data_IF_847741203079
#
_entry.id   IF_847741203079
#
_cell.length_a   1.000
_cell.length_b   1.000
_cell.length_c   1.000
_cell.angle_alpha   90.00
_cell.angle_beta   90.00
_cell.angle_gamma   90.00
#
_symmetry.space_group_name_H-M   'P 1'
#
loop_
_entity.id
_entity.type
_entity.pdbx_description
1 polymer ?
#
# COMPACT_ATOMS: atom_id res chain seq x y z
N UNK A 1 -16.03 -35.90 -15.06
CA UNK A 1 -15.22 -34.58 -14.46
C UNK A 1 -16.52 -34.03 -13.26
N UNK A 2 -16.27 -34.41 -12.15
CA UNK A 2 -17.54 -33.66 -10.96
C UNK A 2 -16.60 -32.35 -10.89
N UNK A 3 -17.94 -31.40 -11.35
CA UNK A 3 -17.46 -29.91 -11.28
C UNK A 3 -16.92 -29.55 -10.00
N UNK A 4 -15.24 -28.46 -10.07
CA UNK A 4 -15.16 -28.15 -8.98
C UNK A 4 -16.06 -27.19 -8.33
N UNK A 5 -17.11 -27.60 -7.28
CA UNK A 5 -18.21 -26.68 -6.13
C UNK A 5 -17.21 -25.41 -5.50
N UNK A 6 -18.08 -24.45 -5.81
CA UNK A 6 -17.43 -23.05 -4.81
C UNK A 6 -18.07 -23.14 -4.02
N UNK A 7 -17.35 -22.89 -2.81
CA UNK A 7 -18.65 -22.58 -1.78
C UNK A 7 -19.14 -21.54 -1.85
N UNK A 8 -20.33 -21.07 -1.51
CA UNK A 8 -20.69 -19.93 -2.04
C UNK A 8 -20.97 -19.22 -0.33
N UNK A 9 -20.84 -18.04 0.02
CA UNK A 9 -21.39 -17.34 1.21
C UNK A 9 -23.31 -17.78 1.06
N UNK A 10 -23.75 -17.53 2.20
CA UNK A 10 -25.42 -17.86 2.00
C UNK A 10 -26.29 -16.50 1.56
N UNK A 11 -26.10 -15.08 1.61
CA UNK A 11 -26.35 -14.06 0.55
C UNK A 11 -26.11 -13.80 -0.70
N UNK A 12 -25.13 -14.87 -1.16
CA UNK A 12 -24.29 -14.81 -2.40
C UNK A 12 -25.22 -15.98 -2.76
N UNK A 13 -25.86 -17.13 -2.51
CA UNK A 13 -26.50 -18.12 -2.98
C UNK A 13 -27.79 -17.75 -2.75
N UNK A 14 -28.33 -16.81 -1.62
CA UNK A 14 -29.73 -16.69 -1.90
C UNK A 14 -30.08 -15.16 -3.30
N UNK A 15 -29.31 -14.79 -3.65
CA UNK A 15 -29.07 -13.65 -5.13
C UNK A 15 -29.34 -14.17 -5.90
N UNK A 16 -28.01 -15.12 -6.17
CA UNK A 16 -28.50 -16.19 -7.36
C UNK A 16 -29.63 -16.93 -7.28
N UNK A 17 -29.97 -17.74 -6.45
CA UNK A 17 -31.46 -18.30 -6.18
C UNK A 17 -32.52 -17.58 -6.84
N UNK A 18 -32.94 -16.35 -5.88
CA UNK A 18 -33.62 -15.85 -6.28
C UNK A 18 -33.51 -15.21 -8.11
N UNK A 19 -32.72 -15.02 -8.86
CA UNK A 19 -32.68 -14.37 -10.26
C UNK A 19 -33.04 -15.16 -10.52
N UNK A 20 -32.27 -17.04 -10.45
CA UNK A 20 -32.34 -17.82 -11.76
C UNK A 20 -34.29 -18.73 -11.34
N UNK A 21 -34.92 -18.37 -9.87
CA UNK A 21 -36.17 -18.64 -10.02
C UNK A 21 -37.15 -17.86 -10.74
N UNK A 22 -36.62 -16.35 -10.77
CA UNK A 22 -37.41 -15.50 -11.79
C UNK A 22 -36.62 -15.55 -13.64
N UNK A 23 -36.18 -16.76 -13.56
CA UNK A 23 -35.84 -16.66 -15.23
C UNK A 23 -34.44 -15.75 -15.51
N UNK A 24 -33.90 -15.28 -14.96
CA UNK A 24 -32.79 -14.70 -15.17
C UNK A 24 -31.21 -15.32 -14.82
N UNK A 25 -30.58 -15.52 -16.04
CA UNK A 25 -28.99 -15.99 -15.55
C UNK A 25 -28.61 -15.35 -14.72
N UNK A 26 -27.39 -15.50 -13.72
CA UNK A 26 -26.95 -15.18 -12.63
C UNK A 26 -25.60 -15.55 -12.53
N UNK A 27 -24.50 -15.20 -11.98
CA UNK A 27 -22.83 -16.14 -11.51
C UNK A 27 -22.39 -14.82 -10.84
N UNK A 28 -22.11 -15.25 -9.94
CA UNK A 28 -20.44 -14.88 -9.00
C UNK A 28 -19.49 -15.11 -9.80
N UNK A 29 -18.84 -13.42 -10.37
CA UNK A 29 -17.97 -13.31 -11.07
C UNK A 29 -16.39 -12.58 -10.77
N UNK A 30 -15.35 -13.02 -11.34
CA UNK A 30 -14.14 -12.40 -11.02
C UNK A 30 -13.25 -12.61 -9.66
N UNK A 31 -12.83 -12.19 -9.02
CA UNK A 31 -11.61 -12.11 -8.04
C UNK A 31 -12.73 -13.38 -7.34
N UNK A 32 -13.59 -13.02 -6.79
CA UNK A 32 -14.42 -14.06 -5.86
C UNK A 32 -13.97 -15.42 -6.32
N UNK A 33 -14.14 -15.89 -7.81
CA UNK A 33 -14.05 -16.77 -8.25
C UNK A 33 -12.73 -17.67 -8.71
N UNK A 34 -11.54 -16.38 -9.15
CA UNK A 34 -10.38 -16.79 -8.98
C UNK A 34 -9.77 -17.06 -7.00
N UNK A 35 -10.21 -16.22 -6.49
CA UNK A 35 -9.52 -16.62 -4.90
C UNK A 35 -10.30 -17.83 -4.12
N UNK A 36 -11.42 -18.60 -4.97
CA UNK A 36 -12.41 -19.53 -4.53
C UNK A 36 -10.96 -20.75 -4.69
N UNK A 37 -10.76 -20.70 -6.39
CA UNK A 37 -10.28 -21.62 -7.18
C UNK A 37 -8.31 -21.76 -6.56
N UNK A 38 -8.17 -20.87 -6.07
CA UNK A 38 -6.85 -20.62 -5.29
C UNK A 38 -6.94 -21.00 -3.97
N UNK A 39 -8.14 -21.71 -3.61
CA UNK A 39 -8.48 -22.09 -2.47
C UNK A 39 -8.39 -20.84 -1.08
N UNK A 40 -7.63 -19.60 -1.46
CA UNK A 40 -8.16 -18.49 -0.48
C UNK A 40 -9.25 -18.22 -0.34
N UNK A 41 -9.54 -17.23 1.02
CA UNK A 41 -11.26 -16.78 1.40
C UNK A 41 -11.36 -15.61 0.33
N UNK A 42 -12.86 -15.51 -0.50
CA UNK A 42 -12.73 -14.09 -1.34
C UNK A 42 -13.13 -13.22 -0.36
N UNK A 43 -12.75 -12.20 -0.21
CA UNK A 43 -13.19 -10.40 0.47
C UNK A 43 -14.35 -10.09 -0.01
N UNK A 44 -14.83 -10.13 -1.36
CA UNK A 44 -15.37 -9.68 -2.11
C UNK A 44 -16.64 -10.64 -3.13
N UNK A 45 -18.26 -10.26 -3.00
CA UNK A 45 -18.87 -11.51 -3.93
C UNK A 45 -19.65 -10.63 -4.78
N UNK A 46 -18.70 -10.01 -6.20
CA UNK A 46 -19.59 -9.82 -7.20
C UNK A 46 -20.53 -10.32 -7.99
N UNK A 47 -21.43 -10.16 -8.02
CA UNK A 47 -22.48 -10.89 -9.09
C UNK A 47 -22.79 -9.98 -10.38
N UNK A 48 -22.90 -10.80 -11.31
CA UNK A 48 -23.77 -10.80 -12.56
C UNK A 48 -24.65 -10.98 -13.17
N UNK A 49 -25.85 -10.76 -13.46
CA UNK A 49 -26.86 -11.08 -14.43
C UNK A 49 -26.77 -10.78 -15.44
N UNK A 50 -28.46 -11.07 -16.58
CA UNK A 50 -29.15 -11.21 -17.25
C UNK A 50 -29.81 -10.10 -17.14
N UNK A 51 -30.61 -9.78 -16.00
CA UNK A 51 -31.80 -8.95 -15.22
C UNK A 51 -31.50 -7.35 -15.44
N UNK A 52 -32.04 -6.80 -16.00
CA UNK A 52 -31.44 -5.22 -16.04
C UNK A 52 -31.63 -4.56 -14.10
N UNK A 53 -31.25 -3.35 -14.58
CA UNK A 53 -30.94 -2.73 -12.88
C UNK A 53 -32.87 -2.55 -12.54
N UNK A 54 -33.36 -2.16 -13.00
CA UNK A 54 -35.14 -1.60 -12.81
C UNK A 54 -35.81 -3.16 -12.44
N UNK A 55 -35.60 -4.16 -12.78
CA UNK A 55 -36.06 -5.48 -12.64
C UNK A 55 -34.78 -6.30 -11.19
N UNK A 56 -33.52 -6.36 -10.99
CA UNK A 56 -33.34 -6.56 -9.88
C UNK A 56 -34.26 -5.78 -8.75
N UNK A 57 -34.11 -3.95 -8.86
CA UNK A 57 -34.25 -3.47 -7.52
C UNK A 57 -36.01 -3.66 -7.09
N UNK A 58 -37.00 -4.44 -8.53
CA UNK A 58 -38.15 -4.82 -8.47
C UNK A 58 -37.92 -6.23 -7.58
N UNK A 59 -37.17 -7.15 -7.72
CA UNK A 59 -36.86 -8.29 -7.18
C UNK A 59 -36.75 -8.49 -5.75
N UNK A 60 -35.42 -7.10 -5.65
CA UNK A 60 -35.03 -7.48 -4.23
C UNK A 60 -35.68 -5.87 -3.33
N UNK A 61 -37.00 -5.91 -3.83
CA UNK A 61 -38.14 -4.46 -3.06
C UNK A 61 -38.04 -4.94 -1.52
N UNK A 62 -37.60 -6.06 -1.01
CA UNK A 62 -37.56 -6.61 0.66
C UNK A 62 -36.23 -6.32 1.10
N UNK A 63 -35.58 -5.77 0.14
CA UNK A 63 -33.92 -5.61 0.68
C UNK A 63 -33.08 -4.41 0.33
N UNK A 64 -32.69 -3.64 1.08
CA UNK A 64 -32.05 -2.50 0.98
C UNK A 64 -31.44 -2.17 -0.34
N UNK A 65 -31.57 -1.06 -1.04
CA UNK A 65 -30.76 -1.38 -2.33
C UNK A 65 -30.17 0.30 -2.47
N UNK A 66 -28.80 0.19 -2.91
CA UNK A 66 -28.37 1.40 -2.96
C UNK A 66 -27.94 1.36 -4.61
N UNK A 67 -28.96 2.73 -5.26
CA UNK A 67 -28.32 3.04 -6.77
C UNK A 67 -27.38 3.55 -7.23
N UNK A 68 -26.91 3.72 -6.88
CA UNK A 68 -25.21 4.95 -7.03
C UNK A 68 -24.59 4.18 -8.79
N UNK A 69 -24.74 3.17 -8.65
CA UNK A 69 -24.23 2.31 -9.87
C UNK A 69 -24.96 2.03 -11.18
N UNK A 70 -26.06 2.49 -11.08
CA UNK A 70 -27.35 2.92 -12.01
C UNK A 70 -26.81 3.05 -13.48
N UNK A 71 -26.29 4.11 -13.54
CA UNK A 71 -25.36 4.33 -15.08
C UNK A 71 -25.02 3.16 -15.39
N UNK A 72 -24.46 2.92 -14.74
CA UNK A 72 -23.40 1.35 -15.19
C UNK A 72 -24.17 0.09 -15.32
N UNK A 73 -25.43 0.20 -15.49
CA UNK A 73 -25.76 -1.10 -14.75
C UNK A 73 -25.57 -2.25 -13.39
N UNK A 74 -25.15 -1.44 -12.18
CA UNK A 74 -24.67 -2.03 -10.91
C UNK A 74 -25.65 -1.22 -9.91
N UNK A 75 -26.51 -2.48 -9.30
CA UNK A 75 -27.13 -2.32 -7.88
C UNK A 75 -26.59 -3.22 -6.84
N UNK A 76 -26.53 -2.63 -5.68
CA UNK A 76 -25.93 -3.04 -4.51
C UNK A 76 -27.16 -3.03 -3.59
N UNK A 77 -27.24 -4.28 -3.51
CA UNK A 77 -27.66 -4.96 -2.23
C UNK A 77 -27.31 -5.17 -0.98
N UNK A 78 -27.90 -4.70 -0.12
CA UNK A 78 -27.36 -4.46 1.58
C UNK A 78 -28.20 -5.74 2.43
N UNK A 79 -27.10 -6.70 2.22
CA UNK A 79 -27.84 -8.05 3.42
C UNK A 79 -26.87 -8.10 4.43
N UNK A 80 -27.18 -8.19 5.51
CA UNK A 80 -26.97 -8.11 7.01
C UNK A 80 -25.94 -7.48 7.69
N UNK A 81 -26.17 -5.81 6.65
CA UNK A 81 -25.34 -4.29 6.11
C UNK A 81 -23.67 -4.92 5.57
N UNK A 82 -24.05 -5.85 4.72
CA UNK A 82 -22.79 -6.15 3.94
C UNK A 82 -23.34 -5.73 2.20
N UNK A 83 -22.38 -5.03 2.10
CA UNK A 83 -22.27 -4.86 0.73
C UNK A 83 -22.44 -6.28 -0.62
N UNK A 84 -23.57 -6.28 -1.44
CA UNK A 84 -23.41 -7.27 -2.65
C UNK A 84 -23.38 -6.24 -3.64
N UNK A 85 -22.57 -6.24 -4.81
CA UNK A 85 -22.68 -5.57 -5.94
C UNK A 85 -23.27 -6.84 -7.02
N UNK A 86 -24.63 -6.39 -7.43
CA UNK A 86 -25.04 -7.22 -9.13
C UNK A 86 -25.47 -6.02 -10.13
N UNK A 87 -24.57 -6.87 -10.99
CA UNK A 87 -24.00 -5.74 -12.16
C UNK A 87 -24.63 -6.83 -13.61
N UNK A 88 -25.99 -5.75 -14.23
CA UNK A 88 -26.39 -6.65 -15.53
C UNK A 88 -25.29 -6.45 -16.14
N UNK A 89 -25.16 -8.08 -17.38
CA UNK A 89 -24.38 -8.09 -17.96
C UNK A 89 -24.33 -7.26 -19.60
N UNK A 90 -23.14 -6.91 -19.52
CA UNK A 90 -22.52 -5.23 -20.69
C UNK A 90 -22.02 -6.23 -21.12
N UNK A 91 -22.33 -4.72 -22.47
CA UNK A 91 -20.73 -4.64 -23.52
C UNK A 91 -20.73 -3.11 -23.04
N UNK A 92 -19.09 -2.71 -23.24
CA UNK A 92 -19.08 -1.75 -23.22
C UNK A 92 -19.05 -0.66 -24.71
N UNK A 93 -18.79 0.40 -24.79
CA UNK A 93 -19.08 1.37 -26.06
C UNK A 93 -17.20 1.80 -26.10
N UNK A 94 -17.38 2.52 -27.12
CA UNK A 94 -15.93 3.30 -27.17
C UNK A 94 -15.66 4.24 -25.69
N UNK A 95 -14.13 4.44 -25.37
CA UNK A 95 -13.87 4.85 -24.66
C UNK A 95 -13.25 6.12 -25.03
N UNK A 96 -13.49 7.02 -25.15
CA UNK A 96 -12.97 8.45 -25.49
C UNK A 96 -12.28 9.49 -24.36
N UNK A 97 -12.98 9.10 -22.97
CA UNK A 97 -12.31 9.52 -21.93
C UNK A 97 -11.03 8.46 -20.85
N UNK A 98 -10.84 7.48 -22.22
CA UNK A 98 -10.01 6.48 -21.17
C UNK A 98 -10.33 5.75 -20.16
N UNK A 99 -11.63 5.71 -19.85
CA UNK A 99 -12.03 5.49 -17.98
C UNK A 99 -13.12 4.72 -18.92
N UNK A 100 -14.33 5.21 -18.64
CA UNK A 100 -15.83 4.87 -19.20
C UNK A 100 -16.56 4.73 -20.44
N UNK A 101 -16.77 3.95 -20.39
CA UNK A 101 -17.53 3.29 -21.43
C UNK A 101 -18.34 4.53 -22.40
N UNK A 102 -18.26 5.53 -23.28
CA UNK A 102 -19.07 6.59 -23.43
C UNK A 102 -20.98 6.09 -23.81
N UNK A 103 -20.89 4.24 -24.02
CA UNK A 103 -22.47 4.14 -23.80
C UNK A 103 -22.07 2.57 -23.48
N UNK A 104 -22.97 1.89 -22.34
CA UNK A 104 -23.08 0.68 -22.00
C UNK A 104 -24.77 0.39 -22.87
N UNK A 105 -24.14 -1.06 -23.61
CA UNK A 105 -25.27 -1.86 -23.84
C UNK A 105 -25.25 -2.81 -23.07
N UNK A 106 -26.81 -3.29 -22.66
CA UNK A 106 -27.24 -4.56 -22.10
C UNK A 106 -27.30 -5.28 -22.70
N UNK A 107 -26.51 -6.57 -22.34
CA UNK A 107 -26.86 -8.14 -23.36
C UNK A 107 -27.28 -9.07 -22.25
N UNK A 108 -27.74 -10.23 -23.12
CA UNK A 108 -28.08 -11.49 -22.29
C UNK A 108 -27.41 -12.69 -22.27
N UNK A 109 -25.86 -12.68 -22.83
CA UNK A 109 -24.84 -13.35 -22.90
C UNK A 109 -23.66 -12.90 -21.77
N UNK A 110 -23.26 -13.77 -21.30
CA UNK A 110 -22.44 -13.45 -20.21
C UNK A 110 -21.07 -13.58 -20.46
N UNK A 111 -20.94 -13.95 -21.72
CA UNK A 111 -19.27 -13.86 -22.50
C UNK A 111 -18.80 -12.91 -22.86
N UNK A 112 -20.27 -11.95 -23.46
CA UNK A 112 -20.09 -10.47 -23.81
C UNK A 112 -19.28 -9.72 -22.22
N UNK A 113 -19.77 -9.95 -21.03
CA UNK A 113 -19.38 -9.29 -19.98
C UNK A 113 -18.19 -9.83 -19.67
N UNK A 114 -17.77 -11.19 -19.76
CA UNK A 114 -16.29 -11.67 -19.46
C UNK A 114 -15.31 -10.51 -20.57
N UNK A 115 -15.79 -10.84 -22.00
CA UNK A 115 -15.09 -10.29 -22.72
C UNK A 115 -14.63 -8.77 -22.41
N UNK A 116 -15.13 -7.81 -21.99
CA UNK A 116 -14.84 -6.74 -21.45
C UNK A 116 -13.59 -6.34 -19.90
N UNK A 117 -13.56 -7.51 -19.45
CA UNK A 117 -12.28 -7.87 -18.30
C UNK A 117 -11.38 -7.49 -18.90
N UNK A 118 -10.68 -6.87 -17.38
CA UNK A 118 -8.93 -7.00 -17.47
C UNK A 118 -8.14 -8.60 -18.17
N UNK A 119 -8.47 -9.07 -17.33
CA UNK A 119 -7.35 -10.51 -17.17
C UNK A 119 -8.36 -11.98 -17.54
N UNK A 120 -8.06 -12.36 -18.22
CA UNK A 120 -8.35 -14.06 -18.22
C UNK A 120 -8.57 -14.55 -16.42
N UNK A 121 -7.90 -14.53 -15.77
CA UNK A 121 -8.12 -14.47 -14.24
C UNK A 121 -8.92 -14.54 -13.55
N UNK A 122 -9.90 -13.39 -14.17
CA UNK A 122 -10.93 -12.65 -13.63
C UNK A 122 -12.17 -12.17 -14.25
N UNK A 123 -11.57 -12.89 -15.92
CA UNK A 123 -12.36 -13.31 -16.92
C UNK A 123 -13.73 -14.81 -16.31
N UNK A 124 -13.76 -14.96 -15.42
CA UNK A 124 -14.07 -16.55 -14.66
C UNK A 124 -15.77 -16.04 -14.28
N UNK A 125 -17.20 -16.78 -14.48
CA UNK A 125 -17.86 -16.77 -13.58
C UNK A 125 -18.58 -17.94 -12.82
N UNK A 126 -19.14 -17.70 -12.43
CA UNK A 126 -19.86 -19.09 -11.72
C UNK A 126 -21.03 -19.29 -10.89
N UNK A 127 -21.70 -20.40 -11.26
CA UNK A 127 -23.12 -20.66 -10.88
C UNK A 127 -23.25 -22.13 -10.35
N UNK A 128 -23.65 -22.50 -8.82
CA UNK A 128 -24.35 -23.51 -8.78
C UNK A 128 -24.83 -24.59 -9.85
N UNK A 129 -25.63 -24.18 -10.78
CA UNK A 129 -26.44 -24.85 -11.39
C UNK A 129 -25.47 -24.96 -12.97
N UNK A 130 -24.50 -24.40 -13.23
CA UNK A 130 -23.62 -24.73 -14.57
C UNK A 130 -22.32 -25.10 -14.36
N UNK A 131 -21.80 -24.61 -13.28
CA UNK A 131 -20.35 -24.69 -13.06
C UNK A 131 -20.03 -23.52 -13.28
N UNK A 132 -18.53 -23.58 -13.26
CA UNK A 132 -17.75 -22.85 -14.31
C UNK A 132 -17.58 -22.31 -15.40
N UNK A 133 -17.87 -20.93 -15.81
CA UNK A 133 -18.23 -20.88 -17.71
C UNK A 133 -16.58 -19.87 -17.55
N UNK A 134 -15.83 -20.36 -18.07
CA UNK A 134 -14.49 -19.70 -18.18
C UNK A 134 -14.19 -19.65 -19.74
N UNK A 135 -14.82 -18.66 -20.67
CA UNK A 135 -14.38 -18.70 -22.19
C UNK A 135 -13.12 -17.90 -22.70
N UNK A 136 -12.27 -17.75 -21.66
CA UNK A 136 -10.53 -17.42 -22.10
C UNK A 136 -9.73 -17.66 -21.15
N UNK A 137 -9.95 -18.98 -20.61
CA UNK A 137 -8.87 -19.90 -20.52
C UNK A 137 -8.13 -19.63 -18.84
N UNK A 138 -8.89 -18.76 -18.27
CA UNK A 138 -8.26 -18.37 -16.85
C UNK A 138 -7.97 -19.31 -16.06
N UNK A 139 -8.87 -20.40 -15.87
CA UNK A 139 -8.90 -21.85 -14.88
C UNK A 139 -7.07 -22.47 -15.34
N UNK A 140 -6.98 -21.93 -16.89
CA UNK A 140 -5.38 -23.17 -17.60
C UNK A 140 -4.41 -21.89 -16.99
N UNK A 141 -4.49 -20.41 -17.55
CA UNK A 141 -3.84 -19.78 -16.83
C UNK A 141 -3.61 -19.10 -15.70
N UNK A 142 -4.44 -19.65 -14.36
CA UNK A 142 -4.44 -20.20 -12.77
C UNK A 142 -3.61 -21.18 -12.71
N UNK A 143 -3.61 -22.24 -13.25
CA UNK A 143 -2.74 -23.50 -13.05
C UNK A 143 -1.40 -23.21 -13.31
N UNK A 144 -1.35 -22.18 -14.77
CA UNK A 144 0.27 -21.97 -15.22
C UNK A 144 0.79 -20.71 -14.72
N UNK A 145 0.12 -20.15 -13.51
CA UNK A 145 0.41 -18.93 -12.92
C UNK A 145 0.92 -17.58 -13.44
N UNK A 146 0.03 -17.91 -14.67
CA UNK A 146 0.40 -16.42 -15.81
C UNK A 146 -0.58 -15.49 -15.53
N UNK A 147 -0.68 -13.95 -15.69
CA UNK A 147 -1.28 -13.23 -15.76
C UNK A 147 -1.27 -12.69 -17.49
N UNK A 148 -2.70 -12.82 -18.01
CA UNK A 148 -2.93 -12.64 -19.14
C UNK A 148 -3.87 -11.72 -19.40
N UNK A 149 -3.73 -10.94 -20.38
CA UNK A 149 -5.09 -9.82 -20.81
C UNK A 149 -6.30 -10.74 -21.82
N UNK A 150 -7.28 -10.50 -21.17
CA UNK A 150 -8.41 -10.44 -22.22
C UNK A 150 -8.61 -10.31 -23.49
N UNK A 151 -8.47 -11.14 -24.98
CA UNK A 151 -8.24 -10.57 -26.18
C UNK A 151 -7.25 -10.00 -26.04
N UNK A 152 -7.42 -8.99 -27.10
CA UNK A 152 -5.90 -8.00 -27.76
C UNK A 152 -5.99 -7.00 -26.36
N UNK A 153 -4.22 -7.49 -26.02
CA UNK A 153 -4.08 -6.58 -25.03
C UNK A 153 -3.85 -4.73 -25.31
N UNK A 154 -3.55 -4.61 -26.47
CA UNK A 154 -3.15 -3.22 -27.16
C UNK A 154 -4.42 -2.65 -26.99
N UNK A 155 -5.46 -3.07 -27.63
CA UNK A 155 -7.02 -2.38 -27.48
C UNK A 155 -7.54 -2.30 -26.51
N UNK A 156 -7.41 -3.48 -25.31
CA UNK A 156 -8.02 -3.51 -23.70
C UNK A 156 -7.36 -2.37 -23.09
N UNK A 157 -5.85 -2.49 -22.98
CA UNK A 157 -5.63 -1.02 -22.36
C UNK A 157 -5.57 0.15 -22.91
N UNK A 158 -5.68 0.32 -24.24
CA UNK A 158 -6.24 1.45 -25.02
C UNK A 158 -7.88 1.66 -24.50
N UNK A 159 -8.38 1.28 -23.82
CA UNK A 159 -9.66 1.64 -23.38
C UNK A 159 -9.69 2.20 -21.97
N UNK A 160 -8.79 1.29 -20.95
CA UNK A 160 -8.04 1.95 -20.06
C UNK A 160 -7.04 1.78 -18.96
N UNK A 161 -6.00 2.87 -19.14
CA UNK A 161 -4.57 2.43 -18.79
C UNK A 161 -4.82 2.37 -17.78
N UNK A 162 -5.30 1.82 -16.61
CA UNK A 162 -5.41 1.56 -15.17
C UNK A 162 -5.20 0.30 -15.61
N UNK A 163 -5.26 -0.13 -16.57
CA UNK A 163 -5.08 -2.23 -16.67
C UNK A 163 -3.87 -2.21 -16.91
N UNK A 164 -2.70 -1.57 -17.14
CA UNK A 164 -1.56 -1.86 -17.50
C UNK A 164 -0.83 -1.27 -15.89
N UNK A 165 -1.40 -1.37 -14.92
CA UNK A 165 -0.98 -0.80 -13.54
C UNK A 165 -1.90 -2.35 -12.73
N UNK A 166 -3.15 -2.92 -13.01
CA UNK A 166 -3.65 -3.53 -12.34
C UNK A 166 -2.32 -4.94 -12.94
N UNK A 167 -2.27 -5.21 -14.33
CA UNK A 167 -1.37 -6.48 -14.56
C UNK A 167 -0.85 -6.29 -13.62
N UNK A 168 0.61 -5.46 -13.34
CA UNK A 168 1.58 -5.63 -12.40
C UNK A 168 1.39 -5.65 -11.30
N UNK A 169 0.06 -4.97 -10.65
CA UNK A 169 -0.18 -5.66 -9.38
C UNK A 169 -0.92 -6.85 -8.95
N UNK A 170 -1.77 -7.55 -10.43
CA UNK A 170 -2.08 -8.70 -10.08
C UNK A 170 -0.73 -9.57 -9.84
N UNK A 171 0.37 -9.40 -10.83
CA UNK A 171 1.65 -10.00 -10.95
C UNK A 171 2.32 -10.32 -9.77
N UNK A 172 2.25 -9.09 -8.91
CA UNK A 172 2.81 -8.81 -7.64
C UNK A 172 1.97 -9.43 -6.51
N UNK A 173 0.61 -9.82 -6.96
CA UNK A 173 -0.01 -10.14 -5.59
C UNK A 173 -0.11 -11.59 -5.58
N UNK A 174 0.22 -12.24 -6.89
CA UNK A 174 -0.09 -13.46 -7.16
C UNK A 174 1.30 -14.05 -7.48
N UNK A 175 2.43 -13.60 -7.50
CA UNK A 175 3.57 -14.80 -8.02
C UNK A 175 3.66 -14.62 -9.13
N UNK A 176 2.59 -14.50 -10.10
CA UNK A 176 2.43 -14.59 -11.73
C UNK A 176 3.07 -14.20 -12.13
N UNK A 177 3.57 -15.29 -13.76
CA UNK A 177 4.21 -14.52 -14.45
C UNK A 177 3.62 -13.92 -15.85
N UNK A 178 3.97 -12.16 -16.50
CA UNK A 178 3.04 -11.81 -17.27
C UNK A 178 3.26 -12.34 -18.59
N UNK A 179 1.98 -12.78 -18.99
CA UNK A 179 1.91 -13.40 -20.60
C UNK A 179 3.13 -12.20 -21.34
N UNK A 180 4.03 -13.14 -22.23
CA UNK A 180 4.70 -12.23 -23.30
C UNK A 180 3.99 -10.64 -23.96
N UNK A 181 3.14 -11.37 -25.01
CA UNK A 181 2.10 -10.27 -25.29
C UNK A 181 1.56 -9.32 -24.64
N UNK A 182 0.91 -9.94 -23.40
CA UNK A 182 0.55 -8.63 -22.61
C UNK A 182 1.47 -7.89 -22.27
N UNK A 183 2.62 -7.99 -21.40
CA UNK A 183 4.07 -7.16 -20.62
C UNK A 183 4.22 -6.46 -22.58
N UNK A 184 4.45 -7.04 -23.92
CA UNK A 184 4.79 -5.90 -24.02
C UNK A 184 3.70 -5.02 -24.93
N UNK A 185 2.72 -5.65 -24.57
CA UNK A 185 1.11 -4.14 -24.48
C UNK A 185 1.27 -3.00 -23.78
N UNK A 186 2.05 -3.47 -22.16
CA UNK A 186 2.42 -2.79 -20.97
C UNK A 186 3.73 -1.69 -21.41
N UNK A 187 4.46 -2.89 -22.22
CA UNK A 187 5.17 -1.40 -22.61
C UNK A 187 5.49 -0.60 -23.89
N UNK A 188 4.92 -0.95 -24.75
CA UNK A 188 4.16 0.06 -25.59
C UNK A 188 3.41 1.20 -25.55
N UNK A 189 2.27 0.81 -24.10
CA UNK A 189 1.06 1.70 -23.82
C UNK A 189 1.90 2.31 -22.57
N UNK A 190 3.32 2.45 -22.05
CA UNK A 190 3.33 2.75 -21.01
C UNK A 190 2.77 4.07 -20.05
N UNK A 191 3.19 5.21 -21.11
CA UNK A 191 2.99 6.33 -21.02
C UNK A 191 1.44 6.73 -20.92
N UNK A 192 0.52 5.70 -21.33
CA UNK A 192 -0.90 6.53 -21.62
C UNK A 192 -1.09 6.20 -20.00
N UNK A 193 -0.85 5.59 -19.13
CA UNK A 193 -1.24 6.32 -17.58
C UNK A 193 -0.92 7.57 -17.04
N UNK A 194 -0.50 8.23 -18.02
CA UNK A 194 -0.75 9.69 -17.26
C UNK A 194 -1.68 10.27 -17.38
N UNK A 195 -3.00 9.75 -18.16
CA UNK A 195 -4.05 10.21 -18.43
C UNK A 195 -5.17 9.89 -17.30
N UNK A 196 -4.41 8.57 -16.46
CA UNK A 196 -5.34 8.19 -15.35
C UNK A 196 -5.24 8.93 -13.93
N UNK A 197 -6.42 9.49 -13.49
CA UNK A 197 -6.73 9.67 -12.52
C UNK A 197 -5.66 9.36 -11.08
N UNK A 198 -4.95 10.52 -10.52
CA UNK A 198 -3.95 9.83 -9.46
C UNK A 198 -4.39 9.36 -8.17
N UNK A 199 -5.44 9.15 -8.20
CA UNK A 199 -5.61 7.97 -6.84
C UNK A 199 -6.10 7.21 -7.20
N UNK A 200 -6.31 6.45 -8.24
CA UNK A 200 -6.55 5.74 -8.76
C UNK A 200 -5.32 4.62 -9.08
N UNK A 201 -4.29 5.67 -9.33
CA UNK A 201 -2.80 5.31 -9.77
C UNK A 201 -2.28 4.83 -8.13
N UNK A 202 -2.56 5.75 -7.63
CA UNK A 202 -2.02 5.52 -5.98
C UNK A 202 -2.41 4.61 -5.66
N UNK A 203 -4.04 3.69 -5.52
CA UNK A 203 -4.44 2.91 -5.06
C UNK A 203 -4.02 1.19 -5.74
N UNK A 204 -3.67 1.15 -6.89
CA UNK A 204 -3.10 0.45 -7.78
C UNK A 204 -1.52 0.33 -7.27
N UNK A 205 -1.18 1.15 -7.14
CA UNK A 205 0.18 1.36 -6.79
C UNK A 205 0.66 1.15 -5.05
N UNK A 206 0.27 1.37 -4.38
CA UNK A 206 0.19 0.82 -3.14
C UNK A 206 -0.24 -0.53 -2.66
N UNK A 207 -1.24 -1.44 -3.59
CA UNK A 207 -1.60 -2.75 -3.40
C UNK A 207 -0.44 -3.93 -4.12
N UNK A 208 0.25 -3.03 -4.96
CA UNK A 208 1.57 -3.41 -5.83
C UNK A 208 2.60 -3.38 -4.97
N UNK A 209 2.82 -2.11 -4.18
CA UNK A 209 4.36 -2.55 -3.53
C UNK A 209 3.99 -3.21 -2.47
N UNK A 210 2.82 -3.22 -1.41
CA UNK A 210 2.64 -3.75 -0.23
C UNK A 210 2.16 -5.70 -0.42
N UNK A 211 2.53 -5.96 -1.50
CA UNK A 211 2.55 -7.24 -2.17
C UNK A 211 3.52 -8.59 -2.04
N UNK A 212 3.48 -9.55 -1.74
CA UNK A 212 4.80 -10.25 -1.53
C UNK A 212 5.95 -10.57 -2.81
N UNK A 213 5.40 -10.15 -3.61
CA UNK A 213 6.04 -10.50 -5.21
C UNK A 213 6.55 -8.90 -5.76
N UNK A 214 6.46 -7.98 -5.20
CA UNK A 214 6.20 -6.58 -5.60
C UNK A 214 7.49 -6.01 -6.22
N UNK A 215 8.66 -6.49 -5.66
CA UNK A 215 9.99 -6.51 -6.84
C UNK A 215 10.21 -6.85 -8.27
N UNK A 216 9.46 -8.03 -8.03
CA UNK A 216 9.94 -9.03 -9.51
C UNK A 216 8.97 -8.15 -10.43
N UNK A 217 7.63 -7.81 -9.80
CA UNK A 217 6.78 -7.24 -10.27
C UNK A 217 7.12 -6.10 -11.29
N UNK A 218 7.67 -5.02 -10.22
CA UNK A 218 7.81 -3.80 -10.67
C UNK A 218 9.26 -3.82 -11.80
N UNK A 219 9.99 -4.66 -11.20
CA UNK A 219 11.56 -4.99 -12.09
C UNK A 219 10.96 -5.52 -13.62
N UNK A 220 9.76 -6.31 -13.89
CA UNK A 220 9.37 -6.56 -14.93
C UNK A 220 8.40 -5.04 -15.96
N UNK A 221 7.85 -3.77 -15.34
CA UNK A 221 7.67 -2.88 -16.01
C UNK A 221 8.32 -1.85 -15.38
N UNK A 222 9.65 -0.98 -15.72
CA UNK A 222 9.85 -0.09 -14.70
C UNK A 222 9.38 0.98 -15.40
N UNK A 223 9.05 1.27 -16.80
CA UNK A 223 8.84 2.45 -17.18
C UNK A 223 7.78 2.75 -17.50
N UNK A 224 6.24 1.49 -16.96
CA UNK A 224 5.39 2.07 -16.78
C UNK A 224 5.16 2.76 -14.88
N UNK A 225 6.33 2.31 -14.41
CA UNK A 225 5.89 2.78 -12.80
C UNK A 225 6.86 4.49 -13.19
N UNK A 226 7.89 4.80 -13.53
CA UNK A 226 8.57 5.84 -13.84
C UNK A 226 7.84 6.80 -14.36
N UNK A 227 6.64 6.30 -15.66
CA UNK A 227 5.53 7.16 -16.05
C UNK A 227 4.32 7.82 -15.28
N UNK A 228 4.10 6.80 -14.13
CA UNK A 228 2.78 6.78 -12.77
C UNK A 228 3.35 8.02 -11.94
N UNK A 229 4.75 7.52 -11.55
CA UNK A 229 5.58 8.50 -10.19
C UNK A 229 6.91 8.82 -11.08
N UNK A 230 6.66 10.19 -11.81
CA UNK A 230 7.96 10.48 -12.32
C UNK A 230 9.39 10.57 -11.46
N UNK A 231 9.24 10.61 -10.38
CA UNK A 231 10.23 11.07 -9.26
C UNK A 231 10.97 9.43 -8.76
N UNK A 232 10.07 8.81 -9.11
CA UNK A 232 11.21 7.60 -9.16
C UNK A 232 11.95 6.95 -9.87
N UNK A 233 11.98 7.48 -11.30
CA UNK A 233 12.85 7.77 -12.52
C UNK A 233 14.33 8.08 -11.63
N UNK A 234 14.46 8.92 -10.90
CA UNK A 234 15.63 9.31 -10.49
C UNK A 234 16.69 8.11 -10.22
N UNK A 235 16.17 6.80 -10.38
CA UNK A 235 16.51 5.31 -9.19
C UNK A 235 16.96 4.88 -10.59
N UNK A 236 16.94 4.83 -11.92
CA UNK A 236 17.49 4.29 -12.51
C UNK A 236 18.74 4.54 -12.98
N UNK A 237 19.64 3.49 -13.11
CA UNK A 237 20.78 3.40 -14.29
C UNK A 237 21.60 4.30 -12.62
N UNK A 238 21.48 4.66 -12.03
CA UNK A 238 22.47 5.45 -10.64
C UNK A 238 23.05 4.74 -10.20
N UNK A 239 24.70 4.44 -10.77
CA UNK A 239 25.66 2.91 -10.13
C UNK A 239 25.61 3.93 -8.51
N UNK A 240 26.38 3.23 -7.54
CA UNK A 240 26.35 2.75 -6.40
C UNK A 240 28.06 2.82 -6.38
N UNK A 241 29.21 3.47 -6.78
CA UNK A 241 30.16 2.91 -6.64
C UNK A 241 31.23 2.95 -5.00
N UNK A 242 30.65 1.68 -4.26
CA UNK A 242 30.90 1.68 -3.24
C UNK A 242 31.10 0.43 -2.41
N UNK A 243 31.92 0.18 -1.54
CA UNK A 243 32.23 -1.01 -0.73
C UNK A 243 30.96 -1.53 -0.29
N UNK A 244 30.38 -0.72 0.16
CA UNK A 244 28.89 -1.17 0.86
C UNK A 244 27.82 -1.24 0.10
N UNK A 245 27.85 -1.28 -1.29
CA UNK A 245 26.64 -1.76 -1.83
C UNK A 245 27.40 -2.29 -3.29
N UNK A 246 26.31 -3.43 -3.70
CA UNK A 246 27.12 -4.27 -4.99
C UNK A 246 25.86 -4.31 -6.12
N UNK A 247 24.59 -3.30 -6.02
CA UNK A 247 23.58 -3.09 -6.96
C UNK A 247 23.56 -1.52 -7.43
N UNK A 248 22.94 -1.32 -8.19
CA UNK A 248 22.86 0.39 -8.84
C UNK A 248 21.79 0.57 -7.72
N UNK A 249 20.99 1.95 -7.81
CA UNK A 249 20.16 2.25 -6.82
C UNK A 249 18.83 1.68 -7.19
N UNK A 250 18.13 1.50 -8.37
CA UNK A 250 17.26 0.61 -9.05
C UNK A 250 16.76 -0.70 -7.92
N UNK A 251 18.13 -1.24 -8.69
CA UNK A 251 17.95 -2.99 -7.63
C UNK A 251 18.21 -2.91 -6.50
N UNK A 252 19.03 -1.97 -5.84
CA UNK A 252 19.10 -2.27 -4.46
C UNK A 252 17.77 -1.92 -3.84
N UNK A 253 16.56 -0.59 -4.15
CA UNK A 253 15.82 -0.77 -3.80
C UNK A 253 14.52 -1.63 -4.07
N UNK A 254 14.65 -2.40 -5.40
CA UNK A 254 14.00 -3.88 -5.31
C UNK A 254 14.66 -4.86 -4.31
N UNK A 255 15.24 -5.52 -3.94
CA UNK A 255 16.18 -5.68 -3.13
C UNK A 255 15.65 -5.84 -1.77
N UNK A 256 15.52 -4.22 -1.22
CA UNK A 256 15.11 -3.65 -0.05
C UNK A 256 13.69 -3.97 -0.02
N UNK A 257 13.27 -4.09 -0.97
CA UNK A 257 11.68 -4.38 -1.11
C UNK A 257 10.97 -5.55 -1.11
N UNK A 258 12.08 -6.50 -1.54
CA UNK A 258 11.90 -7.92 -1.35
C UNK A 258 12.03 -8.10 0.31
N UNK A 259 12.83 -7.37 0.87
CA UNK A 259 13.21 -8.03 2.13
C UNK A 259 12.40 -7.25 3.60
N UNK A 260 11.27 -6.11 3.26
CA UNK A 260 10.94 -5.52 3.69
C UNK A 260 10.19 -6.07 4.94
N UNK A 261 9.40 -7.31 4.38
CA UNK A 261 8.85 -8.07 5.64
C UNK A 261 7.79 -8.01 5.71
N UNK A 262 6.70 -7.14 5.94
CA UNK A 262 6.00 -6.49 6.10
C UNK A 262 4.38 -6.17 5.08
N UNK A 263 3.46 -5.75 5.11
CA UNK A 263 2.69 -5.71 4.53
C UNK A 263 2.20 -3.94 4.57
N UNK A 264 2.34 -3.36 6.18
CA UNK A 264 2.56 -2.31 6.38
C UNK A 264 2.43 -1.18 5.20
N UNK A 265 1.53 -0.02 5.10
CA UNK A 265 1.53 0.86 3.63
C UNK A 265 2.16 1.66 3.82
N UNK A 266 2.96 2.57 5.10
CA UNK A 266 3.76 3.35 5.14
C UNK A 266 5.39 2.81 4.92
N UNK A 267 5.49 1.85 5.81
CA UNK A 267 7.05 1.19 5.39
C UNK A 267 6.88 0.67 3.92
N UNK A 268 6.08 -0.23 3.51
CA UNK A 268 6.60 -0.37 2.05
C UNK A 268 6.42 1.04 1.11
N UNK A 269 5.93 1.51 1.20
CA UNK A 269 6.38 3.01 0.16
C UNK A 269 7.15 3.67 0.33
N UNK A 270 7.99 3.72 2.04
CA UNK A 270 9.32 4.58 2.73
C UNK A 270 10.07 3.76 2.05
N UNK A 271 10.54 2.54 1.71
CA UNK A 271 11.61 1.42 1.08
C UNK A 271 11.38 1.86 -0.36
N UNK A 272 10.23 2.21 -0.74
CA UNK A 272 10.41 2.03 -2.44
C UNK A 272 11.07 3.47 -2.41
N UNK A 273 10.92 4.86 -1.73
CA UNK A 273 11.07 6.32 -1.94
C UNK A 273 12.51 6.41 -1.10
N UNK A 274 12.85 5.61 -0.69
CA UNK A 274 14.31 6.03 0.84
C UNK A 274 15.32 6.36 -0.50
N UNK A 275 15.69 5.93 -1.15
CA UNK A 275 17.35 6.78 -2.29
C UNK A 275 16.73 7.52 -3.41
N UNK A 276 15.44 8.04 -3.82
CA UNK A 276 15.47 8.24 -5.14
C UNK A 276 15.96 9.85 -4.97
N UNK A 277 16.74 10.43 -3.77
CA UNK A 277 17.36 11.28 -3.84
C UNK A 277 18.98 11.41 -4.26
N UNK A 278 19.01 10.02 -4.37
CA UNK A 278 20.70 9.80 -4.43
C UNK A 278 21.45 10.22 -5.53
N UNK A 279 20.66 10.26 -7.02
CA UNK A 279 20.81 10.74 -8.37
C UNK A 279 21.69 12.37 -8.16
N UNK A 280 20.80 12.86 -7.04
CA UNK A 280 20.43 14.71 -7.00
C UNK A 280 21.53 15.37 -6.44
N UNK A 281 22.37 14.52 -5.89
CA UNK A 281 23.42 14.28 -4.58
C UNK A 281 24.61 13.56 -4.60
N UNK A 282 24.82 12.84 -6.01
CA UNK A 282 25.66 11.95 -6.18
C UNK A 282 27.09 12.66 -6.19
N UNK A 283 28.53 12.33 -5.76
CA UNK A 283 29.46 12.71 -6.01
C UNK A 283 30.45 11.80 -6.08
N UNK A 284 31.67 11.77 -7.16
CA UNK A 284 32.37 10.62 -6.69
C UNK A 284 33.49 11.46 -5.94
N UNK A 285 34.28 11.07 -5.13
CA UNK A 285 35.62 11.23 -4.38
C UNK A 285 36.79 10.97 -4.45
N UNK A 286 37.58 11.63 -4.38
CA UNK A 286 39.32 11.57 -4.77
C UNK A 286 39.54 9.94 -4.87
N UNK A 287 38.94 9.06 -3.87
CA UNK A 287 39.26 7.77 -3.55
C UNK A 287 38.67 6.81 -5.07
N UNK A 288 37.93 7.75 -5.78
CA UNK A 288 36.91 7.15 -6.83
C UNK A 288 35.78 6.47 -6.23
N UNK A 289 35.20 6.76 -4.94
CA UNK A 289 34.02 6.13 -4.80
C UNK A 289 32.64 7.43 -4.50
N UNK A 290 31.54 6.76 -4.97
CA UNK A 290 30.95 7.35 -4.81
C UNK A 290 30.03 7.66 -3.52
N UNK A 291 29.69 9.48 -3.38
CA UNK A 291 29.24 9.96 -1.77
C UNK A 291 28.02 10.33 -2.37
N UNK A 292 26.94 10.23 -1.09
CA UNK A 292 25.28 10.64 -1.17
C UNK A 292 25.12 11.71 -0.32
N UNK A 293 25.97 12.83 0.46
CA UNK A 293 25.49 13.27 1.24
C UNK A 293 24.29 14.09 1.13
N UNK A 294 23.30 14.03 2.08
CA UNK A 294 21.86 14.71 2.07
C UNK A 294 21.07 13.52 1.33
N UNK A 295 21.35 12.95 0.78
CA UNK A 295 20.34 12.12 0.46
C UNK A 295 19.32 11.67 0.83
N UNK A 296 19.10 11.81 1.90
CA UNK A 296 17.55 11.20 2.93
C UNK A 296 17.02 12.55 3.24
N UNK A 297 17.29 13.93 3.23
CA UNK A 297 16.61 15.00 3.39
C UNK A 297 16.81 14.88 1.32
N UNK A 298 17.00 14.93 0.81
CA UNK A 298 16.63 15.35 -0.81
C UNK A 298 15.21 13.77 -1.09
N UNK A 299 15.36 12.85 -0.56
CA UNK A 299 14.91 11.45 -0.94
C UNK A 299 13.25 12.18 -0.08
N UNK A 300 13.37 12.76 1.23
CA UNK A 300 11.97 12.69 1.97
C UNK A 300 11.30 13.91 1.12
N UNK A 301 12.26 15.02 0.64
CA UNK A 301 11.41 15.95 -0.12
C UNK A 301 10.81 15.66 -1.63
N UNK A 302 11.52 14.32 -2.31
CA UNK A 302 10.78 14.62 -3.47
C UNK A 302 9.89 13.01 -3.03
N UNK A 303 9.26 12.58 -2.41
CA UNK A 303 8.85 12.11 -1.82
C UNK A 303 7.23 12.41 -1.29
N UNK A 304 7.46 13.52 -0.86
CA UNK A 304 6.55 14.54 -0.29
C UNK A 304 5.66 15.33 -1.33
N UNK A 305 6.77 15.56 -2.38
CA UNK A 305 5.81 16.03 -3.57
C UNK A 305 5.46 14.72 -4.48
N UNK A 306 5.82 13.30 -4.89
CA UNK A 306 5.20 12.74 -5.37
C UNK A 306 4.25 12.16 -4.59
N UNK A 307 4.03 11.65 -3.44
CA UNK A 307 2.67 11.57 -2.78
C UNK A 307 1.49 12.49 -3.18
N UNK A 308 1.84 13.63 -2.52
CA UNK A 308 1.34 14.65 -3.22
C UNK A 308 0.45 14.97 -4.31
N UNK A 309 1.41 14.52 -5.09
CA UNK A 309 1.04 14.48 -6.50
C UNK A 309 -0.04 13.31 -7.18
N UNK A 310 0.30 12.09 -6.01
CA UNK A 310 -0.85 11.18 -5.90
C UNK A 310 -2.32 11.04 -5.09
N UNK A 311 -2.59 12.55 -4.76
CA UNK A 311 -3.78 12.63 -3.73
C UNK A 311 -3.37 11.69 -2.68
N UNK A 312 -2.14 11.33 -2.58
CA UNK A 312 -2.16 10.68 -0.76
C UNK A 312 -2.76 11.54 0.00
N UNK A 313 -3.23 10.89 1.19
CA UNK A 313 -3.82 11.69 2.36
C UNK A 313 -2.47 12.37 3.72
N UNK A 314 -2.70 13.29 4.01
CA UNK A 314 -1.55 14.31 4.56
C UNK A 314 -0.63 12.68 5.75
N UNK A 315 -1.76 12.32 6.50
CA UNK A 315 -0.80 11.68 7.51
C UNK A 315 -0.30 10.48 7.25
N UNK A 316 -0.53 10.00 5.82
CA UNK A 316 0.30 8.66 5.23
C UNK A 316 1.46 9.64 4.86
N UNK A 317 1.48 10.48 4.10
CA UNK A 317 2.40 11.16 3.17
C UNK A 317 3.70 11.60 4.11
N UNK A 318 3.19 12.20 5.38
CA UNK A 318 3.85 12.89 6.70
C UNK A 318 5.03 11.67 6.75
N UNK A 319 3.90 10.86 7.11
CA UNK A 319 4.63 9.18 8.04
C UNK A 319 5.66 8.61 7.24
N UNK A 320 5.64 8.62 5.47
CA UNK A 320 6.61 8.26 4.90
C UNK A 320 7.87 9.50 4.48
N UNK A 321 7.25 10.63 4.13
CA UNK A 321 8.38 11.24 4.39
C UNK A 321 9.28 11.37 5.32
N UNK A 322 8.56 11.25 6.88
CA UNK A 322 10.05 11.26 7.69
C UNK A 322 10.73 9.86 8.35
N UNK A 323 9.94 8.42 7.73
CA UNK A 323 10.63 7.25 7.36
C UNK A 323 11.73 7.78 6.80
N UNK A 324 11.87 8.11 5.30
CA UNK A 324 12.57 8.16 4.39
C UNK A 324 13.54 9.07 4.93
N UNK A 325 13.08 10.22 5.69
CA UNK A 325 14.41 10.82 5.88
C UNK A 325 15.19 10.39 7.18
N UNK A 326 14.62 9.28 7.97
CA UNK A 326 15.48 9.02 8.77
C UNK A 326 16.15 7.61 8.52
N UNK A 327 15.93 7.08 7.23
CA UNK A 327 16.45 5.47 7.09
C UNK A 327 17.56 5.13 7.24
N UNK A 328 18.46 6.09 6.82
CA UNK A 328 19.87 6.26 6.94
C UNK A 328 20.50 6.61 8.64
N UNK A 329 19.56 6.77 9.56
CA UNK A 329 19.77 6.83 11.23
C UNK A 329 20.46 5.42 11.71
N UNK A 330 21.59 6.27 12.33
CA UNK A 330 22.27 5.80 13.89
C UNK A 330 21.63 5.22 14.66
N UNK A 331 21.34 4.09 15.20
CA UNK A 331 20.57 3.58 16.50
C UNK A 331 21.64 3.80 17.54
N UNK A 332 21.84 4.88 18.52
CA UNK A 332 23.22 4.83 19.57
C UNK A 332 22.43 4.19 20.87
N UNK A 333 23.14 3.17 21.20
CA UNK A 333 22.55 2.29 22.37
C UNK A 333 22.43 3.27 24.08
N UNK A 334 20.89 2.83 24.70
CA UNK A 334 21.07 3.54 25.95
C UNK A 334 21.59 5.12 25.97
N UNK A 335 20.54 5.90 25.07
CA UNK A 335 21.31 6.91 25.27
C UNK A 335 20.25 8.25 24.69
N UNK A 336 20.00 9.08 25.80
CA UNK A 336 18.76 10.36 25.89
C UNK A 336 18.85 10.40 24.12
N UNK A 337 20.16 10.36 22.95
CA UNK A 337 19.48 10.63 21.55
C UNK A 337 18.25 9.59 21.57
N UNK A 338 18.33 8.41 21.25
CA UNK A 338 17.83 6.58 21.30
C UNK A 338 16.33 7.65 21.83
N UNK A 339 16.31 7.92 23.12
CA UNK A 339 15.04 8.40 23.46
C UNK A 339 13.86 9.18 23.28
N UNK A 340 14.96 10.56 22.71
CA UNK A 340 14.82 11.62 22.48
C UNK A 340 13.57 10.84 20.91
N UNK A 341 14.57 10.20 19.63
CA UNK A 341 13.99 9.49 18.97
C UNK A 341 12.84 8.92 18.81
N UNK A 342 13.01 7.61 19.94
CA UNK A 342 11.72 7.16 20.26
C UNK A 342 10.33 7.92 20.84
N UNK A 343 10.57 9.18 21.37
CA UNK A 343 9.83 10.11 22.02
C UNK A 343 9.13 11.08 20.91
N UNK A 344 9.84 11.14 19.90
CA UNK A 344 9.48 11.71 18.57
C UNK A 344 8.25 11.12 17.74
N UNK A 345 8.83 9.72 17.75
CA UNK A 345 8.13 8.79 16.14
C UNK A 345 7.06 7.92 17.07
N UNK A 346 7.14 7.94 18.99
CA UNK A 346 6.09 7.17 19.04
C UNK A 346 6.43 5.54 18.67
N UNK A 347 6.14 4.46 19.51
CA UNK A 347 6.44 3.10 19.54
C UNK A 347 6.32 2.71 17.74
N UNK A 348 4.97 3.16 17.35
CA UNK A 348 4.67 2.72 15.72
C UNK A 348 5.64 3.46 14.77
N UNK A 349 5.57 4.11 15.01
CA UNK A 349 6.54 5.11 13.75
C UNK A 349 7.60 4.12 13.65
N UNK A 350 8.38 3.95 14.85
CA UNK A 350 9.31 3.37 15.23
C UNK A 350 9.89 2.23 14.97
N UNK A 351 8.88 1.25 14.95
CA UNK A 351 9.19 -0.26 14.88
C UNK A 351 8.77 -0.11 12.74
N UNK A 352 8.17 0.62 12.75
CA UNK A 352 8.16 0.93 10.56
C UNK A 352 9.59 1.87 10.21
N UNK A 353 10.05 2.26 11.14
CA UNK A 353 12.22 2.90 10.78
C UNK A 353 12.58 1.68 11.03
N UNK A 354 12.82 0.91 11.80
CA UNK A 354 13.49 -0.77 12.32
C UNK A 354 12.97 -1.25 10.50
N UNK A 355 11.75 -1.45 10.27
CA UNK A 355 11.56 -2.10 9.55
C UNK A 355 12.40 -2.17 8.01
N UNK A 356 12.27 -0.53 7.78
CA UNK A 356 12.75 0.24 6.74
C UNK A 356 14.36 -0.23 6.96
N UNK A 357 14.50 0.48 7.70
CA UNK A 357 16.41 0.51 7.77
C UNK A 357 16.91 -1.21 7.91
N UNK A 358 16.02 -2.17 8.25
CA UNK A 358 16.55 -3.66 8.48
C UNK A 358 16.43 -3.66 6.75
N UNK A 359 14.92 -3.61 6.18
CA UNK A 359 14.85 -3.84 4.55
C UNK A 359 16.42 -3.38 3.95
N UNK A 360 16.19 -2.44 3.97
CA UNK A 360 17.64 -1.45 3.45
C UNK A 360 19.15 -1.98 3.86
N UNK A 361 19.10 -2.56 4.97
CA UNK A 361 20.49 -2.77 5.24
C UNK A 361 20.95 -4.20 4.69
N UNK A 362 19.69 -5.13 4.63
CA UNK A 362 19.45 -6.61 3.38
C UNK A 362 20.05 -6.52 2.06
N UNK A 363 19.70 -5.25 1.90
CA UNK A 363 20.12 -4.98 0.21
C UNK A 363 21.73 -4.46 0.10
N UNK A 364 22.48 -4.22 0.73
CA UNK A 364 23.79 -4.36 1.04
C UNK A 364 24.91 -5.21 0.99
N UNK A 365 25.65 -5.12 0.75
CA UNK A 365 26.76 -6.16 0.59
C UNK A 365 26.47 -6.82 1.88
N UNK A 366 27.22 -8.23 1.75
CA UNK A 366 27.15 -9.52 2.64
C UNK A 366 27.74 -9.08 3.68
N UNK A 367 28.97 -8.15 3.66
CA UNK A 367 30.15 -8.34 4.59
C UNK A 367 29.26 -7.46 5.96
N UNK A 368 28.64 -6.34 6.13
CA UNK A 368 28.11 -5.46 6.23
C UNK A 368 26.38 -6.15 6.96
N UNK A 369 26.15 -6.61 6.62
CA UNK A 369 24.57 -6.93 7.08
C UNK A 369 24.66 -7.46 8.36
N UNK A 370 25.63 -8.63 8.72
CA UNK A 370 25.34 -9.23 10.05
C UNK A 370 25.48 -7.77 10.97
N UNK A 371 26.13 -7.00 11.05
CA UNK A 371 26.66 -5.65 12.25
C UNK A 371 25.36 -4.95 12.30
N UNK A 372 25.04 -4.29 10.87
CA UNK A 372 23.59 -3.68 10.76
C UNK A 372 22.30 -4.14 11.35
N UNK A 373 22.12 -5.03 11.02
CA UNK A 373 21.06 -6.02 11.51
C UNK A 373 21.58 -6.29 13.16
N UNK A 374 22.50 -6.74 13.27
CA UNK A 374 22.36 -6.64 15.47
C UNK A 374 22.29 -5.43 15.45
N UNK A 375 22.64 -4.39 15.15
CA UNK A 375 22.51 -2.66 15.46
C UNK A 375 20.55 -2.34 15.91
N UNK A 376 20.19 -2.73 14.90
CA UNK A 376 18.67 -2.50 14.82
C UNK A 376 18.08 -3.46 15.58
N UNK A 377 18.59 -4.47 16.21
CA UNK A 377 17.84 -5.86 16.95
C UNK A 377 18.13 -5.63 18.01
N UNK A 378 19.29 -4.63 18.43
CA UNK A 378 19.73 -4.04 19.39
C UNK A 378 18.59 -2.99 20.15
N UNK A 379 18.54 -2.14 19.02
CA UNK A 379 17.72 -0.97 19.06
C UNK A 379 16.04 -1.46 19.87
N UNK A 380 15.78 -2.57 18.73
CA UNK A 380 14.43 -3.01 18.98
C UNK A 380 14.14 -3.61 20.63
N UNK A 381 15.02 -4.27 20.91
CA UNK A 381 14.65 -4.69 22.52
C UNK A 381 15.03 -3.49 23.43
N UNK A 382 15.66 -2.58 23.12
CA UNK A 382 16.13 -1.28 23.80
C UNK A 382 14.37 -0.65 23.83
N UNK A 383 13.74 -0.63 22.77
CA UNK A 383 12.57 0.21 22.57
C UNK A 383 11.39 -0.96 23.21
N UNK A 384 11.64 -2.31 23.37
CA UNK A 384 10.81 -2.84 23.63
C UNK A 384 11.12 -3.24 25.11
N UNK A 385 11.94 -2.87 26.18
CA UNK A 385 12.28 -2.89 27.49
C UNK A 385 11.67 -1.71 28.07
N UNK A 386 11.89 -0.46 26.99
CA UNK A 386 11.23 0.91 27.79
C UNK A 386 9.75 0.58 27.82
N UNK A 387 9.34 0.43 26.41
CA UNK A 387 7.97 -0.16 26.36
C UNK A 387 7.10 -0.72 27.63
N UNK A 388 7.47 -1.92 28.14
CA UNK A 388 7.15 -2.86 28.90
C UNK A 388 7.65 -2.03 30.47
N UNK A 389 8.44 -1.35 30.55
CA UNK A 389 8.98 -0.10 31.98
C UNK A 389 7.75 0.93 31.97
N UNK A 390 6.72 0.79 31.46
CA UNK A 390 6.14 2.27 31.07
C UNK A 390 7.22 3.24 31.27
N UNK A 391 8.06 3.23 29.87
CA UNK A 391 8.50 4.62 30.46
C UNK A 391 8.53 6.08 29.75
N UNK A 392 8.71 6.93 30.67
CA UNK A 392 7.90 8.22 30.01
C UNK A 392 8.62 8.98 28.52
N UNK A 393 7.34 8.81 27.74
CA UNK A 393 8.06 9.33 26.49
C UNK A 393 7.35 10.55 25.69
N UNK A 394 6.59 10.82 26.46
CA UNK A 394 5.35 11.62 26.28
C UNK A 394 5.10 12.57 27.41
N UNK A 395 4.34 13.96 26.99
CA UNK A 395 4.28 15.37 27.95
C UNK A 395 2.76 14.37 28.53
N UNK A 396 2.30 13.49 27.98
CA UNK A 396 0.96 12.90 28.91
C UNK A 396 1.13 12.01 30.05
N UNK A 397 2.71 11.47 29.94
CA UNK A 397 3.06 10.27 30.98
C UNK A 397 3.75 11.04 31.87
N UNK A 398 3.98 12.27 31.44
CA UNK A 398 4.29 12.79 32.99
C UNK A 398 3.99 13.16 34.36
N UNK A 399 4.36 12.48 35.57
CA UNK A 399 3.64 12.81 36.67
C UNK A 399 3.24 13.99 37.21
N UNK A 400 3.58 15.14 36.86
CA UNK A 400 2.97 16.29 37.02
C UNK A 400 2.52 17.08 35.44
N UNK A 401 1.29 18.23 35.97
CA UNK A 401 0.35 18.66 34.81
C UNK A 401 0.76 20.18 34.82
N UNK A 402 0.01 20.79 33.82
CA UNK A 402 -0.31 22.28 34.06
C UNK A 402 -0.17 22.54 34.76
N UNK A 403 -1.21 22.12 35.59
CA UNK A 403 -1.94 23.03 36.53
C UNK A 403 -1.26 23.23 38.31
N UNK A 404 -0.08 21.66 38.25
CA UNK A 404 0.93 22.03 39.13
C UNK A 404 2.37 22.91 38.77
N UNK A 405 2.76 23.15 37.24
CA UNK A 405 3.04 24.46 36.99
C UNK A 405 2.58 25.75 37.78
N UNK A 406 1.06 25.94 37.37
CA UNK A 406 0.36 27.34 37.76
C UNK A 406 0.26 27.46 39.06
N UNK A 407 0.55 26.12 40.35
CA UNK A 407 0.74 26.71 41.52
C UNK A 407 2.52 27.39 41.83
N UNK A 408 3.25 27.35 40.81
CA UNK A 408 4.70 27.31 41.15
C UNK A 408 4.92 29.12 40.21
N UNK A 409 3.43 29.65 39.89
CA UNK A 409 3.59 30.85 39.20
C UNK A 409 3.53 30.94 38.01
N UNK A 410 3.97 29.86 37.48
CA UNK A 410 3.82 29.50 35.34
C UNK A 410 2.58 29.93 34.77
N UNK A 411 2.55 30.47 33.70
CA UNK A 411 1.87 31.19 32.86
C UNK A 411 2.18 31.16 31.49
N UNK A 412 1.14 30.98 30.76
CA UNK A 412 1.07 30.91 29.23
C UNK A 412 1.96 30.21 28.68
N UNK A 413 2.88 30.46 27.96
CA UNK A 413 3.79 29.46 26.99
C UNK A 413 5.07 28.95 27.88
N UNK A 414 5.21 29.75 29.29
CA UNK A 414 6.38 29.26 30.03
C UNK A 414 5.93 27.69 30.41
N UNK A 415 4.69 27.32 30.42
CA UNK A 415 4.18 26.23 31.33
C UNK A 415 4.81 24.84 30.37
N UNK A 416 4.18 25.27 28.82
CA UNK A 416 4.30 24.24 27.82
C UNK A 416 6.20 24.22 28.11
N UNK A 417 6.75 25.32 27.63
CA UNK A 417 7.87 25.15 27.63
C UNK A 417 8.92 24.74 28.75
N UNK A 418 8.47 24.91 29.89
CA UNK A 418 8.97 23.81 31.36
C UNK A 418 8.62 23.08 31.71
N UNK A 419 7.63 22.14 30.92
CA UNK A 419 6.69 20.87 30.86
C UNK A 419 7.79 20.14 29.64
N UNK A 420 8.30 20.88 28.69
CA UNK A 420 9.20 20.13 27.54
C UNK A 420 10.68 20.16 27.92
N UNK A 421 11.40 20.97 28.90
CA UNK A 421 12.45 20.64 29.48
C UNK A 421 12.53 19.51 30.42
N UNK A 422 11.54 19.14 31.30
CA UNK A 422 11.22 18.53 32.54
C UNK A 422 10.96 17.00 31.72
N UNK A 423 10.05 17.15 30.49
CA UNK A 423 10.46 15.30 30.06
C UNK A 423 11.64 15.69 28.97
N UNK A 424 12.13 16.25 29.13
CA UNK A 424 14.01 16.31 28.08
C UNK A 424 14.87 15.74 29.09
N UNK A 425 14.69 16.11 30.81
CA UNK A 425 15.90 16.03 31.95
C UNK A 425 14.99 14.39 32.06
N UNK A 426 13.64 14.20 32.17
CA UNK A 426 13.69 12.53 32.64
C UNK A 426 13.88 11.75 31.09
N UNK A 427 14.27 11.79 29.67
CA UNK A 427 14.70 11.45 28.56
C UNK A 427 15.95 11.19 28.88
N UNK A 428 16.83 12.47 29.30
CA UNK A 428 18.14 12.11 29.54
C UNK A 428 18.38 10.89 30.55
N UNK A 429 17.23 10.62 31.41
CA UNK A 429 17.75 9.87 32.54
C UNK A 429 18.51 11.28 33.81
N UNK A 430 18.44 12.20 34.06
CA UNK A 430 18.70 13.07 34.41
C UNK A 430 18.13 13.65 35.80
N UNK A 431 16.66 13.29 35.59
CA UNK A 431 15.16 13.36 36.65
C UNK A 431 14.41 12.03 36.78
N UNK A 432 14.37 11.14 37.29
CA UNK A 432 13.10 9.58 37.52
C UNK A 432 11.64 10.97 37.02
N UNK A 433 10.61 10.89 36.30
CA UNK A 433 9.34 10.58 35.90
C UNK A 433 8.59 9.94 37.79
N UNK A 434 8.81 10.74 38.67
CA UNK A 434 8.30 11.05 40.18
C UNK A 434 7.69 11.96 40.63
N UNK A 435 6.64 12.29 40.61
CA UNK A 435 5.63 13.10 41.25
C UNK A 435 6.17 14.23 42.14
N UNK A 436 7.23 13.82 43.11
CA UNK A 436 7.45 14.14 44.49
C UNK A 436 8.86 15.00 44.07
N UNK A 437 9.76 14.20 43.29
CA UNK A 437 11.05 14.44 42.49
C UNK A 437 10.89 15.55 41.25
N UNK A 438 9.95 15.28 41.12
CA UNK A 438 9.52 16.71 39.98
C UNK A 438 9.39 18.14 40.11
N UNK A 439 8.34 17.52 41.87
CA UNK A 439 8.04 19.15 42.09
C UNK A 439 8.84 19.43 42.65
N UNK A 440 9.82 18.74 43.59
CA UNK A 440 11.11 19.51 44.45
C UNK A 440 12.13 19.94 43.61
N UNK A 441 12.36 19.88 42.09
CA UNK A 441 13.36 20.37 40.74
C UNK A 441 12.68 21.59 40.71
N UNK A 442 11.15 21.59 40.30
CA UNK A 442 10.62 22.88 40.21
C UNK A 442 10.75 23.92 41.45
N UNK A 443 10.52 23.59 42.37
CA UNK A 443 10.78 24.76 43.88
C UNK A 443 12.41 25.48 43.86
N UNK A 444 12.95 24.34 43.21
CA UNK A 444 14.92 24.77 42.90
C UNK A 444 14.87 25.69 42.10
N UNK A 445 14.21 25.53 40.99
CA UNK A 445 14.18 26.50 40.08
C UNK A 445 13.95 27.53 39.77
N UNK A 446 12.72 27.65 40.82
CA UNK A 446 11.70 29.43 41.02
C UNK A 446 12.34 29.77 42.02
N UNK A 447 13.29 28.94 42.83
CA UNK A 447 14.07 29.73 44.13
C UNK A 447 15.25 30.42 43.36
N UNK A 448 16.06 29.53 42.27
CA UNK A 448 17.07 30.30 41.37
C UNK A 448 16.74 31.45 40.82
N UNK A 449 15.29 31.91 39.79
CA UNK A 449 15.20 32.63 39.54
C UNK A 449 14.32 33.66 39.68
N UNK A 450 13.93 33.88 40.96
CA UNK A 450 13.59 34.78 41.91
C UNK A 450 14.92 35.32 42.48
#
# INVERSE_FOLDING_TARGET
MSGLKIALPAPCAFILSRLHENGFEAYAVGGCVRDSLLHKTPHDWDITTAAKPKKIIELFSDIPVLETGLKHGTVTLLIDHEPYEVTTFRVDGDYTDGRHPDSVAFTTDIRDDLARRDLTINAMAYSPATGIIDPFGGQEDLNNEIIRCVGDPHKRFSEDALRLMRTIRFAAVLGFTVEPETLRAVHDLHETIGRVAKERIFTELLKAVCAPYAAEALRAAPELLFCAVPQLKNLKGVPQNSKYHIYDVWEHTLHALESIGTDDPIACLAILFHDVGKKAVRTTGEDGYDHFFGHAEKSAAFTDEALRTLHCDNKTRENVAELVLLHDTAFPKRTAKFRRLLAKLGYEQFYRLLAVSRADSLAHAPWCIEDRCKALADAKSEAESLQKADFCLSLRQLKITGKDLQAFGFQGKAIGETLNKLLDAVLCGQLPNDREVLLLHLERYTQKHK
#
